data_IF_451041249503
#
_entry.id   IF_451041249503
#
_cell.length_a   1.000
_cell.length_b   1.000
_cell.length_c   1.000
_cell.angle_alpha   90.00
_cell.angle_beta   90.00
_cell.angle_gamma   90.00
#
_symmetry.space_group_name_H-M   'P 1'
#
loop_
_entity.id
_entity.type
_entity.pdbx_description
1 polymer ?
#
# COMPACT_ATOMS: atom_id res chain seq x y z
N UNK A 1 -54.96 24.05 -98.34
CA UNK A 1 -55.96 23.35 -97.62
C UNK A 1 -55.74 23.65 -96.43
N UNK A 2 -56.96 24.65 -95.47
CA UNK A 2 -55.88 24.78 -93.97
C UNK A 2 -56.31 23.63 -93.25
N UNK A 3 -55.72 22.98 -92.18
CA UNK A 3 -55.58 22.28 -91.06
C UNK A 3 -56.87 21.94 -90.45
N UNK A 4 -57.69 21.12 -90.63
CA UNK A 4 -58.92 20.72 -90.00
C UNK A 4 -58.67 21.08 -88.80
N UNK A 5 -59.63 21.97 -88.06
CA UNK A 5 -59.86 22.29 -86.54
C UNK A 5 -60.07 21.12 -85.48
N UNK A 6 -60.51 19.93 -85.92
CA UNK A 6 -60.01 18.72 -85.19
C UNK A 6 -58.90 17.87 -85.13
N UNK A 7 -57.98 18.12 -86.33
CA UNK A 7 -56.80 18.15 -86.01
C UNK A 7 -56.08 18.69 -85.23
N UNK A 8 -56.18 19.91 -84.91
CA UNK A 8 -55.41 21.03 -84.45
C UNK A 8 -55.94 20.66 -82.65
N UNK A 9 -56.75 19.97 -82.23
CA UNK A 9 -57.33 19.54 -81.23
C UNK A 9 -56.96 18.70 -80.78
N UNK A 10 -56.57 17.35 -81.28
CA UNK A 10 -56.21 15.97 -81.22
C UNK A 10 -54.54 16.23 -80.73
N UNK A 11 -53.58 17.09 -81.41
CA UNK A 11 -52.41 17.71 -81.41
C UNK A 11 -52.11 18.54 -80.30
N UNK A 12 -52.87 19.48 -80.06
CA UNK A 12 -53.22 19.77 -78.63
C UNK A 12 -53.58 18.92 -77.34
N UNK A 13 -54.48 18.01 -77.43
CA UNK A 13 -54.24 17.36 -76.58
C UNK A 13 -53.01 16.04 -76.47
N UNK A 14 -52.71 15.35 -77.62
CA UNK A 14 -51.26 14.93 -77.44
C UNK A 14 -50.02 15.47 -76.58
N UNK A 15 -49.89 16.95 -76.68
CA UNK A 15 -49.32 17.54 -76.39
C UNK A 15 -49.18 18.29 -74.84
N UNK A 16 -50.97 17.96 -74.33
CA UNK A 16 -51.43 18.42 -72.85
C UNK A 16 -50.77 16.81 -72.04
N UNK A 17 -51.19 15.67 -72.80
CA UNK A 17 -50.93 14.20 -72.47
C UNK A 17 -49.39 13.96 -72.14
N UNK A 18 -48.20 14.47 -72.91
CA UNK A 18 -46.76 14.41 -72.80
C UNK A 18 -46.69 15.11 -71.55
N UNK A 19 -46.78 16.68 -71.66
CA UNK A 19 -46.69 17.66 -70.61
C UNK A 19 -46.83 17.01 -68.91
N UNK A 20 -47.75 16.43 -69.07
CA UNK A 20 -48.75 15.51 -67.76
C UNK A 20 -47.77 14.20 -67.70
N UNK A 21 -47.08 13.28 -68.42
CA UNK A 21 -46.32 12.19 -68.58
C UNK A 21 -45.10 13.07 -67.93
N UNK A 22 -44.33 14.32 -68.35
CA UNK A 22 -43.28 14.16 -68.27
C UNK A 22 -42.78 14.99 -66.81
N UNK A 23 -44.42 15.87 -66.30
CA UNK A 23 -44.17 15.94 -65.05
C UNK A 23 -44.29 15.01 -63.71
N UNK A 24 -45.61 13.69 -64.82
CA UNK A 24 -44.99 12.54 -63.25
C UNK A 24 -43.93 12.17 -63.47
N UNK A 25 -43.28 11.68 -64.53
CA UNK A 25 -41.89 10.96 -64.51
C UNK A 25 -40.83 12.06 -63.54
N UNK A 26 -41.13 13.15 -63.87
CA UNK A 26 -40.50 13.92 -63.13
C UNK A 26 -40.57 14.20 -61.31
N UNK A 27 -41.26 13.99 -60.78
CA UNK A 27 -42.24 13.74 -59.89
C UNK A 27 -41.79 12.15 -59.16
N UNK A 28 -41.57 11.42 -60.13
CA UNK A 28 -41.27 10.28 -59.62
C UNK A 28 -40.15 10.14 -59.49
N UNK A 29 -38.91 10.80 -60.28
CA UNK A 29 -37.50 10.68 -60.27
C UNK A 29 -37.80 11.70 -59.01
N UNK A 30 -37.79 12.46 -58.61
CA UNK A 30 -37.78 13.36 -57.37
C UNK A 30 -38.44 12.74 -56.38
N UNK A 31 -38.93 12.22 -56.06
CA UNK A 31 -39.25 11.04 -54.89
C UNK A 31 -38.47 10.16 -54.72
N UNK A 32 -38.02 9.31 -56.12
CA UNK A 32 -36.83 8.05 -56.11
C UNK A 32 -35.40 8.64 -55.30
N UNK A 33 -35.24 10.13 -55.79
CA UNK A 33 -33.65 10.59 -55.00
C UNK A 33 -34.02 11.03 -53.82
N UNK A 34 -35.13 11.64 -53.33
CA UNK A 34 -35.70 11.88 -52.06
C UNK A 34 -35.01 10.60 -51.32
N UNK A 35 -35.97 9.56 -51.65
CA UNK A 35 -35.91 8.46 -50.74
C UNK A 35 -34.46 7.57 -50.89
N UNK A 36 -33.40 7.68 -51.89
CA UNK A 36 -31.95 7.37 -51.25
C UNK A 36 -31.62 8.23 -50.71
N UNK A 37 -31.38 9.33 -50.95
CA UNK A 37 -30.83 10.22 -50.41
C UNK A 37 -31.13 9.95 -48.51
N UNK A 38 -32.72 9.87 -48.24
CA UNK A 38 -32.90 9.58 -46.67
C UNK A 38 -32.23 8.38 -46.17
N UNK A 39 -32.18 7.24 -46.83
CA UNK A 39 -31.57 6.17 -46.67
C UNK A 39 -30.24 6.38 -46.32
N UNK A 40 -29.27 7.02 -47.33
CA UNK A 40 -27.90 7.35 -47.02
C UNK A 40 -27.37 8.27 -45.82
N UNK A 41 -28.33 9.33 -45.60
CA UNK A 41 -28.24 9.62 -44.69
C UNK A 41 -28.69 9.33 -42.80
N UNK A 42 -29.63 8.24 -43.06
CA UNK A 42 -30.12 8.05 -41.80
C UNK A 42 -29.49 6.44 -42.00
N UNK A 43 -28.10 6.07 -42.68
CA UNK A 43 -27.77 5.03 -42.57
C UNK A 43 -25.97 5.59 -42.30
N UNK A 44 -25.73 7.21 -42.37
CA UNK A 44 -24.56 7.84 -42.07
C UNK A 44 -24.84 8.09 -40.52
N UNK A 45 -25.72 8.39 -40.35
CA UNK A 45 -26.06 8.76 -38.87
C UNK A 45 -26.13 7.77 -37.88
N UNK A 46 -26.61 6.68 -38.59
CA UNK A 46 -26.49 5.69 -37.53
C UNK A 46 -25.42 4.59 -36.77
N UNK A 47 -24.90 4.60 -38.45
CA UNK A 47 -22.98 4.00 -38.15
C UNK A 47 -22.19 5.17 -37.16
N UNK A 48 -22.06 6.52 -37.31
CA UNK A 48 -21.52 7.47 -36.72
C UNK A 48 -21.59 7.26 -35.04
N UNK A 49 -23.34 7.46 -35.44
CA UNK A 49 -23.58 6.66 -33.58
C UNK A 49 -23.01 5.32 -32.49
N UNK A 50 -23.03 4.47 -34.13
CA UNK A 50 -23.00 3.08 -33.79
C UNK A 50 -21.39 3.59 -33.03
N UNK A 51 -20.40 4.00 -34.04
CA UNK A 51 -19.10 4.21 -33.67
C UNK A 51 -18.30 5.00 -32.69
N UNK A 52 -19.56 5.63 -31.77
CA UNK A 52 -18.97 6.40 -30.90
C UNK A 52 -19.87 5.84 -29.16
N UNK A 53 -20.42 5.19 -29.51
CA UNK A 53 -20.95 3.94 -28.98
C UNK A 53 -19.69 2.82 -28.55
N UNK A 54 -19.53 2.23 -29.63
CA UNK A 54 -18.58 1.48 -29.65
C UNK A 54 -17.43 1.73 -28.68
N UNK A 55 -16.82 2.71 -28.73
CA UNK A 55 -15.44 3.56 -28.13
C UNK A 55 -15.94 4.08 -26.77
N UNK A 56 -16.88 3.98 -26.28
CA UNK A 56 -17.68 4.55 -25.43
C UNK A 56 -17.36 3.25 -23.94
N UNK A 57 -18.05 2.00 -24.88
CA UNK A 57 -18.23 0.56 -24.24
C UNK A 57 -16.68 0.54 -24.20
N UNK A 58 -15.48 0.42 -25.08
CA UNK A 58 -14.35 -0.39 -25.24
C UNK A 58 -13.18 1.10 -24.24
N UNK A 59 -13.86 2.18 -23.91
CA UNK A 59 -13.05 2.81 -22.85
C UNK A 59 -13.55 2.26 -21.43
N UNK A 60 -14.56 1.99 -21.25
CA UNK A 60 -14.99 1.19 -20.31
C UNK A 60 -14.98 0.35 -19.62
N UNK A 61 -14.63 -1.06 -20.89
CA UNK A 61 -14.35 -2.30 -21.04
C UNK A 61 -12.60 -2.27 -19.92
N UNK A 62 -11.82 -1.56 -20.75
CA UNK A 62 -10.38 -1.51 -20.22
C UNK A 62 -10.05 -0.87 -18.77
N UNK A 63 -11.43 -0.12 -18.48
CA UNK A 63 -11.33 0.59 -17.18
C UNK A 63 -11.46 -0.19 -16.29
N UNK A 64 -12.91 -1.05 -16.53
CA UNK A 64 -13.21 -1.88 -15.70
C UNK A 64 -12.36 -3.33 -15.58
N UNK A 65 -11.14 -3.36 -16.45
CA UNK A 65 -10.12 -4.74 -16.27
C UNK A 65 -9.26 -4.25 -15.92
N UNK A 66 -8.78 -3.20 -16.26
CA UNK A 66 -7.67 -2.67 -15.16
C UNK A 66 -8.35 -2.27 -13.34
N UNK A 67 -9.10 -2.20 -13.07
CA UNK A 67 -9.66 -1.80 -11.84
C UNK A 67 -10.04 -3.02 -11.03
N UNK A 68 -10.30 -4.37 -12.17
CA UNK A 68 -10.33 -5.64 -11.39
C UNK A 68 -8.87 -6.05 -11.16
N UNK A 69 -7.99 -5.53 -12.25
CA UNK A 69 -6.49 -5.76 -11.78
C UNK A 69 -5.45 -5.46 -10.62
N UNK A 70 -6.38 -4.73 -10.41
CA UNK A 70 -5.67 -3.52 -9.03
C UNK A 70 -6.45 -3.98 -7.57
N UNK A 71 -7.93 -4.23 -8.07
CA UNK A 71 -8.75 -5.28 -6.58
C UNK A 71 -7.86 -6.30 -6.36
N UNK A 72 -7.50 -7.43 -7.29
CA UNK A 72 -7.10 -8.40 -6.88
C UNK A 72 -5.73 -8.72 -6.59
N UNK A 73 -4.73 -7.31 -7.19
CA UNK A 73 -3.68 -7.27 -6.37
C UNK A 73 -3.29 -6.62 -5.03
N UNK A 74 -4.28 -5.51 -5.01
CA UNK A 74 -4.70 -4.85 -3.72
C UNK A 74 -5.26 -6.60 -2.68
N UNK A 75 -6.27 -7.24 -2.84
CA UNK A 75 -6.56 -7.90 -1.96
C UNK A 75 -5.33 -9.32 -1.86
N UNK A 76 -4.33 -9.58 -2.69
CA UNK A 76 -3.59 -10.27 -2.48
C UNK A 76 -2.10 -9.84 -1.68
N UNK A 77 -2.23 -8.33 -1.82
CA UNK A 77 -0.87 -7.53 -0.81
C UNK A 77 -1.80 -7.73 0.49
N UNK A 78 -3.20 -7.08 1.19
CA UNK A 78 -3.28 -7.66 1.94
C UNK A 78 -3.62 -8.47 2.63
N UNK A 79 -3.89 -9.74 2.16
CA UNK A 79 -3.64 -10.71 2.51
C UNK A 79 -1.72 -11.46 2.89
N UNK A 80 -1.11 -11.02 2.10
CA UNK A 80 0.34 -11.38 2.57
C UNK A 80 0.57 -10.32 3.47
N UNK A 81 -0.04 -8.89 4.00
CA UNK A 81 0.55 -8.12 5.13
C UNK A 81 -0.31 -8.93 6.39
N UNK A 82 -1.76 -9.27 5.70
CA UNK A 82 -1.83 -10.14 7.69
C UNK A 82 -1.03 -11.15 7.76
N UNK A 83 -0.49 -12.06 6.94
CA UNK A 83 0.50 -12.85 6.98
C UNK A 83 1.26 -12.40 7.64
N UNK A 84 2.26 -11.13 7.53
CA UNK A 84 3.54 -10.89 7.82
C UNK A 84 3.07 -10.40 9.01
N UNK A 85 2.06 -9.51 9.79
CA UNK A 85 1.66 -9.22 10.51
C UNK A 85 1.73 -10.22 11.76
N UNK A 86 0.93 -11.15 11.06
CA UNK A 86 0.94 -12.36 12.63
C UNK A 86 1.56 -13.32 13.14
N UNK A 87 2.66 -12.94 11.81
CA UNK A 87 4.57 -14.00 11.87
C UNK A 87 4.78 -12.57 12.88
N UNK A 88 5.12 -11.88 12.73
CA UNK A 88 5.76 -10.48 13.92
C UNK A 88 5.17 -10.53 14.80
N UNK A 89 3.79 -10.82 15.14
CA UNK A 89 3.32 -10.76 16.54
C UNK A 89 3.37 -11.91 16.87
N UNK A 90 3.85 -13.72 16.47
CA UNK A 90 4.02 -14.29 17.18
C UNK A 90 5.40 -13.98 17.59
N UNK A 91 6.38 -13.51 16.73
CA UNK A 91 7.74 -13.47 17.69
C UNK A 91 7.24 -12.77 18.83
N UNK A 92 7.48 -11.10 18.23
CA UNK A 92 6.73 -10.72 19.80
C UNK A 92 6.09 -11.65 21.00
N UNK A 93 5.52 -12.56 20.95
CA UNK A 93 4.76 -12.89 22.22
C UNK A 93 5.83 -13.85 22.62
N UNK A 94 6.35 -14.38 21.59
CA UNK A 94 7.65 -15.76 22.04
C UNK A 94 9.03 -14.68 22.91
N UNK A 95 9.39 -13.45 22.63
CA UNK A 95 10.05 -12.23 23.09
C UNK A 95 9.75 -11.99 24.24
N UNK A 96 8.21 -11.73 24.38
CA UNK A 96 7.66 -11.24 25.80
C UNK A 96 7.36 -12.43 26.63
N UNK A 97 7.40 -13.83 26.45
CA UNK A 97 7.23 -14.66 26.75
C UNK A 97 8.62 -15.15 27.43
N UNK A 98 9.54 -15.15 26.61
CA UNK A 98 11.07 -15.12 27.33
C UNK A 98 11.53 -14.36 28.20
N UNK A 99 11.14 -12.76 28.08
CA UNK A 99 11.23 -11.87 28.74
C UNK A 99 10.32 -12.27 30.19
N UNK A 100 9.14 -12.58 29.97
CA UNK A 100 8.72 -12.83 31.28
C UNK A 100 9.16 -13.94 32.39
N UNK A 101 9.83 -15.02 31.60
CA UNK A 101 10.60 -15.99 32.32
C UNK A 101 12.09 -15.42 32.53
N UNK A 102 12.93 -14.33 31.71
CA UNK A 102 13.69 -13.93 32.80
C UNK A 102 13.71 -13.45 34.13
N UNK A 103 12.50 -12.57 33.95
CA UNK A 103 11.86 -11.55 35.11
C UNK A 103 12.07 -13.19 36.08
N UNK A 104 11.11 -14.34 36.02
CA UNK A 104 10.83 -15.20 37.09
C UNK A 104 12.55 -15.81 37.79
N UNK A 105 13.65 -15.61 36.89
CA UNK A 105 14.07 -16.39 37.18
C UNK A 105 14.94 -15.16 38.25
N UNK A 106 14.91 -13.95 37.37
CA UNK A 106 15.78 -13.08 38.65
C UNK A 106 15.24 -12.98 40.33
N UNK A 107 13.66 -13.52 40.23
CA UNK A 107 13.44 -13.88 41.28
C UNK A 107 13.84 -15.45 41.83
N UNK A 108 14.71 -15.86 41.63
CA UNK A 108 15.04 -17.68 42.02
C UNK A 108 16.33 -17.24 42.49
N UNK A 109 16.47 -16.89 44.20
CA UNK A 109 18.02 -16.98 44.99
C UNK A 109 18.83 -17.79 44.64
N UNK A 110 18.55 -19.02 44.23
CA UNK A 110 19.64 -19.99 43.87
C UNK A 110 20.34 -19.95 42.66
N UNK A 111 19.18 -19.76 41.72
CA UNK A 111 20.00 -19.42 40.16
C UNK A 111 20.48 -18.53 39.70
N UNK A 112 20.02 -17.42 40.37
CA UNK A 112 20.57 -16.02 39.78
C UNK A 112 21.92 -15.57 40.14
N UNK A 113 22.44 -16.00 41.57
CA UNK A 113 23.71 -15.53 42.12
C UNK A 113 24.45 -15.94 40.89
N UNK A 114 24.44 -17.51 40.75
CA UNK A 114 25.68 -17.87 39.96
C UNK A 114 25.26 -17.55 38.53
N UNK A 115 24.20 -16.87 37.64
CA UNK A 115 23.97 -16.20 36.51
C UNK A 115 24.76 -15.06 36.76
N UNK A 116 24.48 -13.76 37.59
CA UNK A 116 25.23 -12.52 37.91
C UNK A 116 26.70 -12.12 37.96
N UNK A 117 27.19 -13.39 38.81
CA UNK A 117 28.56 -13.65 38.69
C UNK A 117 29.15 -13.78 37.43
N UNK A 118 28.79 -14.65 36.39
CA UNK A 118 29.11 -15.08 34.92
C UNK A 118 28.77 -13.99 34.39
N UNK A 119 27.85 -12.92 34.40
CA UNK A 119 27.61 -11.73 33.88
C UNK A 119 29.27 -10.40 34.34
N UNK A 120 29.22 -10.78 35.58
CA UNK A 120 29.89 -9.44 35.84
C UNK A 120 31.47 -9.97 35.58
N UNK A 121 31.91 -11.47 35.72
CA UNK A 121 33.10 -11.62 35.09
C UNK A 121 33.74 -11.86 33.71
N UNK A 122 32.17 -11.81 32.76
CA UNK A 122 32.46 -11.75 31.63
C UNK A 122 32.41 -10.39 30.96
N UNK A 123 31.87 -9.51 31.57
CA UNK A 123 32.66 -7.91 31.41
C UNK A 123 33.60 -7.79 31.89
N UNK A 124 34.04 -7.91 33.25
CA UNK A 124 35.65 -7.30 33.74
C UNK A 124 36.42 -7.75 32.56
N UNK A 125 36.55 -9.50 32.08
CA UNK A 125 37.31 -9.83 31.03
C UNK A 125 37.28 -9.39 29.61
N UNK A 126 36.44 -8.72 28.91
CA UNK A 126 36.13 -8.29 28.28
C UNK A 126 36.17 -6.56 28.44
N UNK A 127 36.59 -6.09 29.22
CA UNK A 127 36.91 -4.51 29.31
C UNK A 127 38.31 -4.61 29.69
N UNK A 128 39.31 -5.37 30.49
CA UNK A 128 40.46 -5.21 30.68
C UNK A 128 41.20 -4.07 31.43
N UNK A 129 40.21 -2.90 32.26
CA UNK A 129 40.90 -1.53 32.92
C UNK A 129 40.94 -1.61 34.13
N UNK A 130 42.09 -0.84 34.78
CA UNK A 130 42.38 -0.83 36.14
C UNK A 130 41.28 -0.60 36.95
N UNK A 131 40.60 0.43 36.46
CA UNK A 131 39.19 1.54 37.19
C UNK A 131 37.69 1.00 36.31
N UNK A 132 36.82 0.51 37.28
CA UNK A 132 35.67 -0.38 35.97
C UNK A 132 34.77 0.57 37.33
N UNK A 133 33.45 0.66 36.65
CA UNK A 133 32.57 1.29 36.99
C UNK A 133 31.35 0.53 36.84
N UNK A 134 30.91 -0.39 38.41
CA UNK A 134 29.83 -1.43 38.44
C UNK A 134 28.35 -1.16 38.40
N UNK A 135 27.31 -0.79 37.75
CA UNK A 135 26.00 -0.09 37.35
C UNK A 135 24.85 -1.24 38.21
N UNK A 136 24.52 -1.26 39.01
CA UNK A 136 23.18 -2.39 39.43
C UNK A 136 22.33 -1.68 39.91
N UNK A 137 21.27 -2.51 39.88
CA UNK A 137 19.86 -2.09 40.69
C UNK A 137 20.40 -2.13 41.84
N UNK A 138 19.14 -1.49 42.76
CA UNK A 138 19.46 -1.24 44.34
C UNK A 138 19.14 -2.35 45.08
N UNK A 139 18.53 -3.40 44.06
CA UNK A 139 17.59 -4.92 45.33
C UNK A 139 18.91 -5.72 45.12
N UNK A 140 20.15 -5.67 44.04
CA UNK A 140 20.76 -6.24 43.93
C UNK A 140 22.30 -6.02 44.26
N UNK A 141 22.37 -5.03 45.27
CA UNK A 141 23.27 -4.29 45.95
C UNK A 141 24.17 -5.62 46.94
N UNK A 142 23.22 -5.91 47.82
CA UNK A 142 23.95 -6.66 48.79
C UNK A 142 24.93 -7.64 48.06
N UNK A 143 24.30 -8.56 46.98
CA UNK A 143 24.34 -9.66 45.97
C UNK A 143 25.55 -9.73 45.53
N UNK A 144 25.53 -7.86 44.82
CA UNK A 144 27.55 -7.73 44.41
C UNK A 144 27.83 -7.78 45.13
N UNK A 145 28.07 -7.08 46.08
CA UNK A 145 28.39 -6.96 47.10
C UNK A 145 29.68 -8.11 47.63
N UNK A 146 28.93 -9.35 47.84
CA UNK A 146 29.07 -10.35 47.78
C UNK A 146 29.92 -11.13 46.73
N UNK A 147 29.31 -11.26 45.78
CA UNK A 147 29.85 -12.03 44.82
C UNK A 147 31.05 -11.19 43.88
N UNK A 148 31.39 -10.10 44.57
CA UNK A 148 32.94 -8.94 44.01
C UNK A 148 34.05 -9.66 43.99
N UNK A 149 34.33 -10.20 45.55
CA UNK A 149 35.71 -10.63 45.79
C UNK A 149 35.94 -11.81 45.41
N UNK A 150 34.90 -12.54 44.77
CA UNK A 150 35.05 -13.86 44.12
C UNK A 150 35.38 -13.67 43.14
N UNK A 151 34.85 -12.78 41.46
CA UNK A 151 35.08 -12.35 41.01
C UNK A 151 36.47 -11.58 40.22
N UNK A 152 36.95 -10.57 41.46
CA UNK A 152 37.82 -9.85 41.20
C UNK A 152 38.95 -11.04 41.35
N UNK A 153 38.82 -12.04 42.13
CA UNK A 153 40.11 -13.30 42.47
C UNK A 153 40.22 -14.14 41.12
N UNK A 154 38.78 -14.22 40.28
CA UNK A 154 38.83 -14.98 39.38
C UNK A 154 39.56 -14.35 38.13
N UNK A 155 39.44 -12.89 37.98
CA UNK A 155 39.95 -12.07 37.23
C UNK A 155 41.55 -11.53 37.19
N UNK A 156 41.94 -11.56 38.68
CA UNK A 156 43.56 -11.32 38.61
C UNK A 156 43.97 -12.91 38.43
N UNK A 157 43.21 -14.04 38.63
CA UNK A 157 44.19 -15.42 38.06
C UNK A 157 44.56 -15.23 36.82
N UNK A 158 43.42 -14.92 36.23
CA UNK A 158 43.55 -14.41 34.26
C UNK A 158 44.20 -13.50 33.44
N UNK A 159 44.32 -11.88 34.14
CA UNK A 159 44.82 -10.85 33.63
C UNK A 159 46.02 -10.42 34.41
N UNK A 160 46.27 -10.74 35.90
CA UNK A 160 47.22 -10.83 36.40
C UNK A 160 47.33 -8.87 37.24
N UNK A 161 46.61 -8.08 36.82
CA UNK A 161 46.37 -6.77 37.07
C UNK A 161 45.20 -6.58 38.19
N UNK A 162 45.33 -6.10 39.30
CA UNK A 162 44.33 -5.33 39.90
C UNK A 162 43.71 -4.46 39.62
N UNK A 163 42.45 -5.10 40.03
CA UNK A 163 41.32 -3.49 39.01
C UNK A 163 40.73 -3.56 40.32
N UNK A 164 40.21 -1.91 40.23
CA UNK A 164 39.74 -1.38 41.52
C UNK A 164 37.83 -1.01 40.64
N UNK A 165 37.40 -1.70 41.21
CA UNK A 165 35.55 -1.87 41.00
C UNK A 165 34.77 -0.62 41.99
N UNK A 166 34.56 0.40 41.46
CA UNK A 166 33.35 1.37 42.24
C UNK A 166 32.22 0.83 41.69
N UNK A 167 30.92 0.59 42.72
CA UNK A 167 29.68 0.33 42.35
C UNK A 167 29.00 1.64 42.53
N UNK A 168 27.88 1.72 41.64
CA UNK A 168 27.26 2.82 41.54
C UNK A 168 25.94 2.91 41.22
N UNK A 169 25.18 3.25 42.18
CA UNK A 169 23.69 2.33 42.34
C UNK A 169 23.09 3.42 41.27
N UNK A 170 22.00 2.51 40.44
CA UNK A 170 21.00 2.52 39.40
C UNK A 170 19.75 3.57 39.77
N UNK A 171 20.09 4.97 40.08
CA UNK A 171 19.05 6.15 40.77
C UNK A 171 18.40 6.20 38.77
N UNK A 172 17.01 5.59 39.00
CA UNK A 172 16.16 5.87 37.67
C UNK A 172 15.78 7.34 38.02
N UNK A 173 16.58 8.11 37.55
CA UNK A 173 16.26 9.90 37.52
C UNK A 173 15.44 9.97 35.99
N UNK A 174 14.46 9.55 36.62
CA UNK A 174 12.73 9.59 35.47
C UNK A 174 12.13 11.04 35.46
N UNK A 175 13.16 11.93 36.39
CA UNK A 175 12.83 13.24 36.55
C UNK A 175 13.40 14.06 35.60
N UNK A 176 14.37 14.09 34.88
CA UNK A 176 15.33 14.98 34.12
C UNK A 176 14.96 14.32 32.47
N UNK A 177 14.15 13.48 31.76
CA UNK A 177 14.04 13.41 30.78
C UNK A 177 12.42 13.98 30.50
N UNK A 178 11.73 14.16 31.20
CA UNK A 178 10.48 14.88 30.97
C UNK A 178 10.48 16.68 31.05
N UNK A 179 11.65 17.07 31.48
CA UNK A 179 12.18 18.45 31.70
C UNK A 179 12.76 18.79 30.38
N UNK A 180 13.73 17.45 29.37
CA UNK A 180 14.33 18.00 28.48
C UNK A 180 13.33 17.75 26.97
N UNK A 181 12.18 17.27 27.36
CA UNK A 181 11.38 17.16 25.77
C UNK A 181 10.42 18.02 26.04
N UNK A 182 10.08 18.67 27.13
CA UNK A 182 9.38 20.04 27.05
C UNK A 182 9.88 21.25 26.34
N UNK A 183 11.33 21.66 26.30
CA UNK A 183 12.49 22.57 26.03
C UNK A 183 12.32 22.71 24.60
N UNK A 184 12.39 21.09 24.04
CA UNK A 184 12.21 21.13 21.96
C UNK A 184 11.13 21.22 21.49
N UNK A 185 9.77 21.78 22.44
CA UNK A 185 8.77 21.60 21.75
C UNK A 185 8.37 23.43 21.39
N UNK A 186 8.97 24.00 21.65
CA UNK A 186 8.90 25.60 21.50
C UNK A 186 9.86 26.02 20.88
N UNK A 187 10.32 25.40 20.21
CA UNK A 187 11.64 25.73 19.16
C UNK A 187 11.07 26.20 17.64
#
# INVERSE_FOLDING_TARGET
MGISDNDVQKQLRHMMAFIEQEANEKAEEIDAKAEEEFNIEKGRLVQQQRQKIMEFFEKKEKQVELQRKIQASNSLNAGRLRCLKAREDHIGAVLDEARSNLSRISGDAARYPAILKGLIMQGLLQLLEKEVVLRCREKDLRLVEQLLPECLDGLQQQWGSTTKVSILMFFVCIFYFSIWRSSMEIG
#
